data_IF_862963549512
#
_entry.id   IF_862963549512
#
_cell.length_a   1.000
_cell.length_b   1.000
_cell.length_c   1.000
_cell.angle_alpha   90.00
_cell.angle_beta   90.00
_cell.angle_gamma   90.00
#
_symmetry.space_group_name_H-M   'P 1'
#
loop_
_entity.id
_entity.type
_entity.pdbx_description
1 polymer ?
#
# COMPACT_ATOMS: atom_id res chain seq x y z
N UNK A 1 61.43 -8.61 30.40
CA UNK A 1 60.91 -7.45 30.71
C UNK A 1 59.70 -7.58 29.06
N UNK A 2 58.84 -8.01 28.27
CA UNK A 2 58.36 -7.96 27.07
C UNK A 2 57.25 -7.54 27.48
N UNK A 3 55.95 -6.81 27.37
CA UNK A 3 54.90 -6.71 27.37
C UNK A 3 54.20 -6.60 26.04
N UNK A 4 53.52 -7.67 25.97
CA UNK A 4 52.72 -7.87 25.00
C UNK A 4 51.05 -6.81 25.12
N UNK A 5 50.88 -6.08 23.80
CA UNK A 5 49.21 -5.74 23.79
C UNK A 5 48.51 -6.81 24.03
N UNK A 6 47.82 -6.09 24.62
CA UNK A 6 45.95 -6.96 24.27
C UNK A 6 45.09 -5.93 23.75
N UNK A 7 44.42 -6.75 22.59
CA UNK A 7 44.21 -6.20 21.48
C UNK A 7 42.68 -6.42 22.23
N UNK A 8 41.74 -5.23 22.36
CA UNK A 8 40.71 -4.74 22.66
C UNK A 8 39.94 -4.77 21.49
N UNK A 9 39.41 -6.02 20.67
CA UNK A 9 37.98 -6.10 19.71
C UNK A 9 36.90 -5.38 20.38
N UNK A 10 36.42 -4.20 19.72
CA UNK A 10 34.88 -3.47 20.22
C UNK A 10 34.71 -3.86 19.14
N UNK A 11 33.26 -4.62 19.22
CA UNK A 11 32.10 -5.69 18.70
C UNK A 11 31.30 -4.28 18.69
N UNK A 12 31.14 -3.91 17.19
CA UNK A 12 29.94 -2.90 16.57
C UNK A 12 28.65 -3.90 16.64
N UNK A 13 27.78 -3.49 17.31
CA UNK A 13 26.48 -4.43 16.86
C UNK A 13 25.84 -2.96 15.92
N UNK A 14 25.60 -3.50 14.52
CA UNK A 14 24.92 -2.83 13.56
C UNK A 14 23.48 -3.11 14.20
N UNK A 15 22.60 -1.97 14.81
CA UNK A 15 21.29 -1.81 14.97
C UNK A 15 20.99 -1.40 13.85
N UNK A 16 20.35 -2.58 13.04
CA UNK A 16 19.60 -2.85 11.79
C UNK A 16 18.71 -1.52 12.18
N UNK A 17 18.83 -0.36 11.73
CA UNK A 17 17.70 0.69 11.57
C UNK A 17 16.69 0.65 10.79
N UNK A 18 15.52 0.24 11.33
CA UNK A 18 14.09 -0.63 10.88
C UNK A 18 13.94 1.29 10.39
N UNK A 19 14.20 1.56 8.63
CA UNK A 19 13.38 2.46 8.47
C UNK A 19 11.86 2.27 7.68
N UNK A 20 11.45 3.05 9.04
CA UNK A 20 9.86 3.51 8.96
C UNK A 20 9.83 3.95 7.41
N UNK A 21 9.38 3.10 6.55
CA UNK A 21 8.79 3.19 4.79
C UNK A 21 7.48 4.23 5.24
N UNK A 22 7.52 5.40 4.60
CA UNK A 22 6.25 5.49 4.02
C UNK A 22 4.80 5.32 4.12
N UNK A 23 4.17 4.21 4.64
CA UNK A 23 2.79 4.26 5.10
C UNK A 23 2.28 2.84 5.05
N UNK A 24 0.87 2.74 5.37
CA UNK A 24 -0.25 2.02 5.09
C UNK A 24 -2.02 2.14 5.15
N UNK A 25 -3.16 2.04 5.05
CA UNK A 25 -4.09 2.09 4.78
C UNK A 25 -4.29 2.60 6.43
N UNK A 26 -5.06 3.61 6.60
CA UNK A 26 -5.41 4.10 7.61
C UNK A 26 -6.67 3.90 8.23
N UNK A 27 -7.50 4.21 7.25
CA UNK A 27 -8.86 4.03 7.15
C UNK A 27 -9.80 3.58 5.82
N UNK A 28 -9.88 2.08 5.89
CA UNK A 28 -10.21 1.23 6.86
C UNK A 28 -8.90 1.00 6.94
N UNK A 29 -8.92 0.79 8.53
CA UNK A 29 -6.94 0.41 8.91
C UNK A 29 -6.79 -1.26 8.46
N UNK A 30 -5.87 -1.22 7.82
CA UNK A 30 -5.10 -2.50 7.13
C UNK A 30 -4.54 -3.58 8.68
N UNK A 31 -5.04 -4.55 8.50
CA UNK A 31 -3.98 -5.48 9.63
C UNK A 31 -3.28 -6.38 8.61
N UNK A 32 -2.24 -7.29 9.78
CA UNK A 32 -1.00 -7.27 9.50
C UNK A 32 -0.69 -8.61 9.32
N UNK A 33 0.11 -9.98 8.46
CA UNK A 33 0.22 -10.96 8.38
C UNK A 33 0.99 -11.33 9.99
N UNK A 34 1.91 -10.19 10.55
CA UNK A 34 2.38 -10.48 12.07
C UNK A 34 2.66 -9.21 12.70
N UNK A 35 2.70 -8.90 14.27
CA UNK A 35 2.62 -7.44 14.80
C UNK A 35 3.95 -7.25 14.18
N UNK A 36 5.41 -8.27 13.73
CA UNK A 36 6.81 -8.24 14.06
C UNK A 36 7.17 -7.43 12.51
N UNK A 37 6.00 -7.26 11.64
CA UNK A 37 6.35 -6.99 10.40
C UNK A 37 6.40 -4.91 10.22
N UNK A 38 7.19 -4.40 9.90
CA UNK A 38 7.20 -3.09 9.72
C UNK A 38 5.74 -2.65 8.97
N UNK A 39 4.87 -2.11 9.42
CA UNK A 39 3.63 -2.04 8.70
C UNK A 39 3.42 -0.96 7.58
N UNK A 40 4.76 0.00 7.65
CA UNK A 40 4.59 0.55 6.84
C UNK A 40 5.36 0.62 4.98
N UNK A 41 6.62 -0.44 5.80
CA UNK A 41 7.32 -1.39 4.43
C UNK A 41 6.56 -1.49 2.71
N UNK A 42 7.37 -1.14 1.84
CA UNK A 42 6.91 -1.84 0.37
C UNK A 42 7.07 -3.12 0.17
N UNK A 43 5.96 -4.33 -0.26
CA UNK A 43 6.13 -5.22 -0.61
C UNK A 43 7.11 -5.61 -2.21
N UNK A 44 7.17 -4.79 -2.31
CA UNK A 44 8.28 -5.16 -4.43
C UNK A 44 8.56 -4.06 -5.08
N UNK A 45 9.38 -4.57 -5.31
CA UNK A 45 9.72 -3.57 -6.39
C UNK A 45 9.91 -3.80 -7.69
N UNK A 46 10.06 -2.79 -8.39
CA UNK A 46 9.85 -2.44 -10.38
C UNK A 46 11.20 -1.92 -10.58
N UNK A 47 12.14 -2.65 -11.58
CA UNK A 47 12.51 -1.99 -12.47
C UNK A 47 12.32 -0.73 -13.41
N UNK A 48 12.64 0.23 -13.73
CA UNK A 48 11.63 1.17 -14.20
C UNK A 48 12.56 1.56 -15.49
N UNK A 49 13.77 0.99 -15.83
CA UNK A 49 14.73 0.81 -16.62
C UNK A 49 14.25 -0.40 -17.70
N UNK A 50 14.21 -1.70 -17.02
CA UNK A 50 14.22 -2.68 -17.43
C UNK A 50 12.27 -2.74 -18.31
N UNK A 51 11.34 -1.67 -17.52
CA UNK A 51 9.96 -1.61 -17.68
C UNK A 51 9.42 -0.73 -18.99
N UNK A 52 10.66 0.28 -18.90
CA UNK A 52 10.50 1.56 -19.98
C UNK A 52 11.91 2.19 -20.04
N UNK A 53 12.77 1.58 -21.17
CA UNK A 53 13.75 1.63 -21.24
C UNK A 53 13.98 3.54 -21.71
N UNK A 54 13.55 3.61 -22.41
CA UNK A 54 14.01 4.95 -22.74
C UNK A 54 13.48 6.25 -22.06
N UNK A 55 12.82 5.90 -20.76
CA UNK A 55 12.54 6.84 -19.86
C UNK A 55 13.75 7.46 -18.84
N UNK A 56 13.11 8.63 -17.59
CA UNK A 56 14.42 8.95 -17.17
C UNK A 56 13.99 8.98 -15.85
N UNK A 57 14.07 8.40 -15.12
CA UNK A 57 14.05 7.56 -13.48
C UNK A 57 14.70 7.52 -12.11
N UNK A 58 15.84 8.51 -12.80
CA UNK A 58 16.63 8.79 -11.41
C UNK A 58 17.14 9.98 -11.26
N UNK A 59 16.21 10.88 -11.48
CA UNK A 59 16.90 12.37 -11.13
C UNK A 59 15.17 13.12 -10.52
N UNK A 60 15.07 14.40 -10.48
CA UNK A 60 13.90 14.85 -9.74
C UNK A 60 12.61 13.78 -9.79
N UNK A 61 12.26 14.15 -8.22
CA UNK A 61 10.89 13.39 -8.69
C UNK A 61 9.78 13.49 -9.27
N UNK A 62 9.62 14.92 -9.69
CA UNK A 62 8.97 15.51 -10.66
C UNK A 62 9.20 14.90 -12.40
N UNK A 63 9.96 15.16 -12.09
CA UNK A 63 10.78 14.82 -13.81
C UNK A 63 10.71 13.21 -13.99
N UNK A 64 10.79 12.39 -13.12
CA UNK A 64 10.42 10.74 -12.80
C UNK A 64 9.42 10.45 -13.10
N UNK A 65 8.04 11.45 -12.58
CA UNK A 65 6.61 10.61 -12.76
C UNK A 65 6.53 11.57 -14.06
N UNK A 66 6.91 12.37 -14.34
CA UNK A 66 6.36 13.38 -16.10
C UNK A 66 6.89 11.97 -16.71
N UNK A 67 8.04 11.55 -16.83
CA UNK A 67 8.43 10.26 -18.12
C UNK A 67 7.95 9.24 -17.66
N UNK A 68 7.64 8.83 -16.27
CA UNK A 68 6.48 7.79 -16.06
C UNK A 68 5.22 7.78 -16.90
N UNK A 69 4.16 8.61 -16.28
CA UNK A 69 3.45 9.31 -17.08
C UNK A 69 3.20 9.12 -18.67
N UNK A 70 4.81 9.78 -19.10
CA UNK A 70 4.22 9.72 -20.61
C UNK A 70 4.40 8.02 -20.87
N UNK A 71 5.55 7.51 -20.58
CA UNK A 71 5.64 5.72 -21.08
C UNK A 71 4.79 5.34 -20.48
N UNK A 72 3.80 5.25 -19.42
CA UNK A 72 2.78 4.72 -19.36
C UNK A 72 1.59 4.89 -20.19
N UNK A 73 1.51 5.89 -20.77
CA UNK A 73 0.15 5.98 -21.66
C UNK A 73 0.54 5.57 -22.82
N UNK A 74 2.25 5.24 -23.57
CA UNK A 74 2.84 4.77 -24.14
C UNK A 74 2.49 2.99 -24.59
N UNK A 75 2.05 2.30 -23.40
CA UNK A 75 2.29 1.07 -22.99
C UNK A 75 1.05 0.60 -23.00
N UNK A 76 1.54 -0.98 -22.89
CA UNK A 76 -0.18 -1.90 -23.04
C UNK A 76 -0.79 -1.46 -21.82
N UNK A 77 -0.34 -0.81 -21.10
CA UNK A 77 -0.83 -1.47 -19.23
C UNK A 77 -2.10 -0.36 -19.55
N UNK A 78 -3.40 -0.80 -18.77
CA UNK A 78 -4.66 0.22 -18.73
C UNK A 78 -4.97 0.42 -17.40
N UNK A 79 -4.11 -0.13 -16.25
CA UNK A 79 -3.90 0.20 -14.65
C UNK A 79 -2.51 -0.30 -14.57
N UNK A 80 -2.29 0.74 -13.29
CA UNK A 80 -1.13 0.65 -12.34
C UNK A 80 -1.31 -0.69 -11.67
N UNK A 81 -2.31 -1.05 -11.61
CA UNK A 81 -2.71 -2.48 -10.84
C UNK A 81 -1.78 -3.55 -11.65
N UNK A 82 -2.41 -3.66 -13.28
CA UNK A 82 -1.97 -4.29 -13.97
C UNK A 82 -0.41 -3.94 -14.29
N UNK A 83 -0.12 -3.27 -14.41
CA UNK A 83 1.72 -2.66 -14.93
C UNK A 83 2.19 -3.40 -13.17
N UNK A 84 2.06 -3.43 -11.82
CA UNK A 84 2.34 -4.38 -10.98
C UNK A 84 2.39 -5.51 -10.89
N UNK A 85 1.29 -5.95 -11.09
CA UNK A 85 1.14 -7.29 -11.15
C UNK A 85 2.18 -8.30 -12.64
N UNK A 86 2.12 -7.42 -13.31
CA UNK A 86 3.38 -8.12 -14.60
C UNK A 86 4.93 -7.78 -14.26
N UNK A 87 5.35 -6.94 -13.40
CA UNK A 87 6.37 -6.72 -13.22
C UNK A 87 7.13 -6.25 -12.09
N UNK A 88 6.39 -6.37 -10.50
CA UNK A 88 6.85 -6.00 -9.73
C UNK A 88 7.88 -7.74 -8.79
N UNK A 89 8.73 -7.25 -8.05
CA UNK A 89 9.58 -8.29 -7.82
C UNK A 89 8.93 -8.43 -6.34
N UNK A 90 8.64 -9.27 -5.47
CA UNK A 90 8.49 -9.34 -4.45
C UNK A 90 9.84 -9.43 -3.14
N UNK A 91 9.93 -8.60 -2.26
CA UNK A 91 10.85 -8.26 -0.99
C UNK A 91 11.09 -9.05 -0.07
N UNK A 92 10.34 -10.20 -0.10
CA UNK A 92 10.12 -11.00 0.94
C UNK A 92 9.10 -12.01 0.61
N UNK A 93 9.10 -13.63 0.54
CA UNK A 93 8.54 -14.55 0.47
C UNK A 93 7.05 -14.39 1.37
N UNK A 94 6.96 -13.97 2.79
CA UNK A 94 6.15 -13.54 3.09
C UNK A 94 4.84 -12.37 2.94
N UNK A 95 5.23 -11.98 1.79
CA UNK A 95 4.40 -10.70 1.23
C UNK A 95 3.89 -11.61 -0.18
N UNK A 96 2.50 -11.24 -0.11
CA UNK A 96 1.66 -11.60 -1.17
C UNK A 96 1.88 -10.65 -2.28
N UNK A 97 1.64 -10.61 -3.88
CA UNK A 97 1.59 -9.89 -4.91
C UNK A 97 0.22 -9.45 -4.65
N UNK A 98 -0.89 -9.56 -4.65
CA UNK A 98 -1.95 -8.61 -4.70
C UNK A 98 -2.09 -7.57 -2.91
N UNK A 99 -1.69 -8.33 -1.79
CA UNK A 99 -2.08 -7.39 -0.60
C UNK A 99 -0.44 -7.06 0.20
N UNK A 100 0.49 -7.84 -0.39
CA UNK A 100 2.13 -7.49 0.75
C UNK A 100 1.41 -8.35 1.79
N UNK A 101 1.84 -7.01 2.63
CA UNK A 101 2.17 -7.75 3.98
C UNK A 101 0.53 -7.64 4.95
N UNK A 102 -0.33 -7.47 4.16
CA UNK A 102 -1.54 -6.97 4.76
C UNK A 102 -2.30 -8.45 4.95
N UNK A 103 -3.01 -8.57 6.05
CA UNK A 103 -3.73 -9.97 6.17
C UNK A 103 -5.63 -9.25 6.07
N UNK A 104 -6.42 -9.55 4.89
CA UNK A 104 -7.30 -8.88 5.18
C UNK A 104 -8.69 -10.02 5.76
N UNK A 105 -8.28 -10.85 5.78
CA UNK A 105 -8.55 -11.73 6.73
C UNK A 105 -8.82 -11.62 8.47
N UNK A 106 -8.14 -10.64 8.77
CA UNK A 106 -8.74 -10.13 9.70
C UNK A 106 -9.30 -8.91 10.09
N UNK A 107 -9.51 -8.57 8.83
CA UNK A 107 -10.39 -7.29 8.73
C UNK A 107 -11.87 -7.33 8.09
N UNK A 108 -12.94 -6.67 8.53
CA UNK A 108 -14.49 -6.90 8.49
C UNK A 108 -14.76 -6.03 8.35
N UNK A 109 -14.96 -5.15 7.33
CA UNK A 109 -15.42 -3.46 7.46
C UNK A 109 -16.96 -3.48 6.91
N UNK A 110 -17.96 -2.45 7.50
CA UNK A 110 -19.03 -2.06 6.83
C UNK A 110 -18.48 -1.52 5.46
N UNK A 111 -20.00 -0.47 4.75
CA UNK A 111 -19.94 0.22 3.70
C UNK A 111 -18.55 0.92 3.51
N UNK A 112 -18.08 1.69 3.27
CA UNK A 112 -17.35 2.10 3.06
C UNK A 112 -17.96 3.82 2.70
N UNK A 113 -16.81 4.95 3.19
CA UNK A 113 -17.04 6.10 2.83
C UNK A 113 -16.52 6.64 1.28
N UNK A 114 -16.86 7.36 0.74
CA UNK A 114 -16.31 8.29 -0.52
C UNK A 114 -14.79 8.37 0.00
N UNK A 115 -14.32 8.29 0.85
CA UNK A 115 -12.71 8.05 1.36
C UNK A 115 -12.11 7.81 1.88
N UNK A 116 -10.71 7.22 1.53
CA UNK A 116 -9.72 6.21 2.14
C UNK A 116 -8.63 7.28 2.66
N UNK A 117 -7.62 6.71 3.84
CA UNK A 117 -6.66 7.71 3.94
C UNK A 117 -5.42 6.56 4.25
N UNK A 118 -4.65 7.29 3.49
CA UNK A 118 -3.40 6.58 3.38
C UNK A 118 -1.94 7.63 4.68
N UNK A 119 -1.09 6.66 5.51
CA UNK A 119 -0.72 7.70 6.68
C UNK A 119 0.25 6.76 7.10
N UNK A 120 1.07 7.11 8.15
CA UNK A 120 2.09 6.71 8.85
C UNK A 120 1.52 6.00 10.45
N UNK A 121 0.21 6.98 10.82
CA UNK A 121 0.07 6.96 12.36
C UNK A 121 -1.37 6.99 11.77
N UNK A 122 -1.75 5.48 12.82
CA UNK A 122 -3.40 4.71 13.40
C UNK A 122 -4.18 6.81 13.88
N UNK A 123 -3.36 7.42 14.29
CA UNK A 123 -4.13 8.74 14.44
C UNK A 123 -4.20 10.00 12.59
N UNK A 124 -4.93 9.80 12.55
CA UNK A 124 -5.18 10.52 10.80
C UNK A 124 -4.59 11.98 11.09
N UNK A 125 -4.13 12.76 12.06
CA UNK A 125 -4.17 13.81 12.08
C UNK A 125 -2.57 13.89 12.65
N UNK A 126 -2.01 12.77 12.62
CA UNK A 126 -0.41 12.90 12.80
C UNK A 126 0.30 12.59 11.97
N UNK A 127 1.50 12.58 11.67
CA UNK A 127 2.56 12.28 10.98
C UNK A 127 2.31 13.35 9.68
N UNK A 128 2.27 12.11 8.42
CA UNK A 128 2.56 12.39 6.60
C UNK A 128 1.23 11.43 6.20
N UNK A 129 0.79 11.63 5.19
CA UNK A 129 0.49 10.69 3.81
C UNK A 129 1.61 10.01 2.81
N UNK A 130 1.09 10.41 1.52
CA UNK A 130 2.28 10.41 0.75
C UNK A 130 3.48 11.12 0.66
N UNK A 131 4.76 9.99 0.95
CA UNK A 131 6.24 11.03 1.28
C UNK A 131 6.79 11.05 0.38
N UNK A 132 6.64 10.15 -0.94
CA UNK A 132 7.18 10.20 -2.34
C UNK A 132 6.44 10.96 -3.47
N UNK A 133 7.07 11.05 -4.86
CA UNK A 133 5.45 10.99 -5.72
C UNK A 133 5.82 9.73 -6.50
N UNK A 134 4.52 9.74 -7.16
CA UNK A 134 4.03 8.78 -7.83
C UNK A 134 2.56 8.35 -7.78
N UNK A 135 2.53 7.03 -8.86
CA UNK A 135 1.06 7.11 -8.94
C UNK A 135 0.02 6.00 -7.92
N UNK A 136 -1.00 6.13 -8.01
CA UNK A 136 -1.86 5.17 -6.89
C UNK A 136 -3.49 4.93 -7.54
N UNK A 137 -3.86 3.82 -7.10
CA UNK A 137 -5.04 3.17 -6.98
C UNK A 137 -5.59 2.70 -6.22
N UNK A 138 -6.98 2.71 -6.14
CA UNK A 138 -8.07 1.68 -5.06
C UNK A 138 -8.79 0.82 -5.94
N UNK A 139 -9.31 -0.24 -5.30
CA UNK A 139 -9.44 -1.17 -6.24
C UNK A 139 -10.85 -1.72 -5.12
N UNK A 140 -11.99 -2.13 -5.71
CA UNK A 140 -12.90 -2.49 -4.85
C UNK A 140 -13.10 -4.02 -5.71
N UNK A 141 -12.16 -5.67 -5.41
CA UNK A 141 -12.45 -6.40 -6.07
C UNK A 141 -12.01 -6.30 -7.31
N UNK A 142 -11.89 -6.32 -8.44
CA UNK A 142 -11.93 -6.36 -10.01
C UNK A 142 -12.09 -4.77 -10.35
N UNK A 143 -13.04 -4.20 -9.35
CA UNK A 143 -13.53 -2.28 -10.49
C UNK A 143 -12.51 -1.43 -9.57
N UNK A 144 -11.82 -0.80 -10.70
CA UNK A 144 -11.14 0.68 -9.94
C UNK A 144 -12.41 1.36 -9.92
N UNK A 145 -11.89 2.10 -8.39
CA UNK A 145 -12.58 2.79 -7.76
C UNK A 145 -11.99 4.43 -7.65
N UNK A 146 -10.53 4.78 -8.08
CA UNK A 146 -9.49 5.17 -7.99
C UNK A 146 -8.60 5.46 -8.69
N UNK A 147 -8.12 6.61 -9.35
CA UNK A 147 -6.54 6.09 -10.30
C UNK A 147 -6.24 8.02 -10.13
N UNK A 148 -4.71 8.11 -9.56
CA UNK A 148 -4.07 9.34 -9.54
C UNK A 148 -2.67 8.99 -9.99
N UNK A 149 -2.03 10.09 -11.07
CA UNK A 149 -0.80 9.79 -11.32
C UNK A 149 0.63 10.39 -10.75
N UNK A 150 -0.07 11.56 -9.49
CA UNK A 150 0.95 11.84 -8.34
C UNK A 150 -0.15 11.61 -7.06
N UNK A 151 -0.20 11.23 -6.51
CA UNK A 151 -0.95 11.22 -5.29
C UNK A 151 -0.31 11.90 -4.07
N UNK A 152 0.88 12.07 -4.22
CA UNK A 152 1.67 12.88 -2.67
C UNK A 152 0.75 14.33 -3.67
N UNK A 153 1.29 14.71 -4.81
CA UNK A 153 0.70 16.29 -5.29
C UNK A 153 -0.63 16.23 -5.01
N UNK A 154 -1.69 15.70 -5.19
CA UNK A 154 -3.36 15.54 -5.18
C UNK A 154 -3.52 15.25 -4.16
N UNK A 155 -3.24 14.55 -3.57
CA UNK A 155 -3.72 14.11 -2.08
C UNK A 155 -2.40 14.62 -0.67
N UNK A 156 -2.07 15.72 -0.91
CA UNK A 156 -1.50 16.06 0.40
C UNK A 156 -2.19 17.04 1.33
N UNK A 157 -2.76 16.77 2.58
CA UNK A 157 -3.85 17.48 3.40
C UNK A 157 -3.27 19.13 3.26
N UNK A 158 -4.03 19.54 3.57
CA UNK A 158 -4.31 21.42 3.71
C UNK A 158 -3.09 21.66 4.52
N UNK A 159 -3.27 20.96 5.45
CA UNK A 159 -2.22 21.32 6.79
C UNK A 159 -1.22 21.13 6.92
N UNK A 160 -0.55 20.25 5.53
CA UNK A 160 0.95 19.23 5.27
C UNK A 160 1.22 18.47 6.34
N UNK A 161 0.25 18.05 7.08
CA UNK A 161 0.58 16.67 8.09
C UNK A 161 -1.07 16.12 8.60
N UNK A 162 -0.83 15.18 9.02
CA UNK A 162 -1.61 13.74 8.91
C UNK A 162 -1.70 13.02 7.64
N UNK A 163 -2.95 11.96 7.32
CA UNK A 163 -3.13 10.67 6.39
C UNK A 163 -3.55 11.70 4.82
N UNK A 164 -3.30 11.22 4.45
CA UNK A 164 -3.64 11.14 2.94
C UNK A 164 -5.24 11.12 2.67
N UNK A 165 -6.07 11.98 2.51
CA UNK A 165 -7.36 11.64 2.41
C UNK A 165 -7.49 11.15 0.54
N UNK A 166 -7.82 10.34 0.08
CA UNK A 166 -7.95 9.55 -1.09
C UNK A 166 -9.36 9.56 -1.95
N UNK A 167 -10.30 10.39 -2.37
CA UNK A 167 -11.26 10.16 -2.52
C UNK A 167 -11.44 8.90 -3.66
N UNK A 168 -12.53 8.22 -3.24
CA UNK A 168 -12.82 7.03 -3.98
C UNK A 168 -14.40 6.87 -4.44
N UNK A 169 -14.78 6.20 -5.86
CA UNK A 169 -16.28 5.91 -6.03
C UNK A 169 -16.79 4.54 -5.30
N UNK A 170 -16.60 5.11 -3.80
CA UNK A 170 -17.72 3.91 -3.20
C UNK A 170 -18.63 3.13 -3.81
N UNK A 171 -19.55 3.58 -5.09
CA UNK A 171 -20.46 2.90 -5.37
C UNK A 171 -20.57 1.46 -6.42
N UNK A 172 -19.00 1.50 -6.96
CA UNK A 172 -18.44 0.00 -7.35
C UNK A 172 -17.92 -0.64 -6.29
N UNK A 173 -18.01 -0.44 -4.74
CA UNK A 173 -17.45 -0.79 -3.73
C UNK A 173 -18.80 -1.59 -3.05
N UNK A 174 -20.08 -1.54 -3.44
CA UNK A 174 -20.87 -2.07 -2.81
C UNK A 174 -21.44 -2.93 -2.31
N UNK A 175 -20.85 -4.29 -3.15
CA UNK A 175 -20.80 -5.74 -2.92
C UNK A 175 -19.82 -6.08 -3.13
N UNK A 176 -18.44 -5.59 -3.03
CA UNK A 176 -16.99 -5.80 -2.86
C UNK A 176 -16.70 -7.03 -1.58
N UNK A 177 -16.08 -7.76 -1.92
CA UNK A 177 -15.33 -8.22 -0.87
C UNK A 177 -13.78 -7.97 0.28
N UNK A 178 -13.15 -7.41 -1.16
CA UNK A 178 -11.70 -6.82 -0.63
C UNK A 178 -11.69 -5.49 -1.53
N UNK A 179 -10.95 -4.16 -0.86
CA UNK A 179 -10.61 -3.01 -1.37
C UNK A 179 -8.79 -3.47 -1.19
N UNK A 180 -8.57 -3.24 -2.50
CA UNK A 180 -6.88 -3.05 -2.45
C UNK A 180 -6.31 -1.36 -3.25
N UNK A 181 -5.88 -1.15 -2.10
CA UNK A 181 -4.95 0.41 -2.56
C UNK A 181 -3.06 -0.37 -2.92
N UNK A 182 -3.10 0.81 -4.05
CA UNK A 182 -1.62 0.09 -4.56
C UNK A 182 -1.06 2.14 -5.07
N UNK A 183 0.20 1.65 -4.32
CA UNK A 183 0.82 2.91 -4.55
C UNK A 183 2.50 2.71 -4.81
N UNK A 184 3.23 3.47 -5.93
CA UNK A 184 4.26 3.45 -6.57
C UNK A 184 5.14 4.86 -5.97
N UNK A 185 6.23 3.83 -5.19
CA UNK A 185 7.36 5.57 -5.14
C UNK A 185 8.29 5.93 -6.13
N UNK A 186 8.29 6.49 -6.76
CA UNK A 186 9.15 7.17 -7.59
C UNK A 186 10.19 7.72 -7.83
N UNK A 187 10.54 7.69 -6.34
CA UNK A 187 12.34 8.87 -5.57
C UNK A 187 13.72 8.34 -6.59
N UNK A 188 13.70 7.24 -7.19
CA UNK A 188 14.56 6.51 -7.97
C UNK A 188 14.62 6.13 -8.68
N UNK A 189 14.95 5.13 -9.50
CA UNK A 189 15.13 3.92 -10.47
C UNK A 189 14.78 2.52 -10.14
N UNK A 190 14.76 1.98 -9.16
CA UNK A 190 14.20 1.37 -8.40
C UNK A 190 13.27 1.77 -7.67
N UNK A 191 11.76 1.61 -8.00
CA UNK A 191 10.60 1.97 -7.83
C UNK A 191 10.31 1.22 -6.77
N UNK A 192 9.60 1.56 -5.44
CA UNK A 192 9.41 0.62 -4.35
C UNK A 192 7.43 0.93 -4.58
N UNK A 193 6.88 -0.45 -4.04
CA UNK A 193 5.35 -0.79 -4.58
C UNK A 193 4.46 -0.84 -3.20
N UNK A 194 3.57 -0.16 -2.69
CA UNK A 194 3.37 -0.30 -1.81
C UNK A 194 1.80 -0.64 -2.14
N UNK A 195 1.48 -1.86 -1.55
CA UNK A 195 -0.48 -2.77 -1.35
C UNK A 195 -0.30 -3.13 0.13
N UNK A 196 -1.65 -2.90 0.04
CA UNK A 196 -2.52 -3.28 1.29
C UNK A 196 -3.98 -3.33 0.95
N UNK A 197 -4.59 -4.52 1.84
CA UNK A 197 -5.67 -4.78 1.71
C UNK A 197 -6.75 -4.77 2.78
N UNK A 198 -8.11 -4.72 2.90
CA UNK A 198 -8.84 -4.90 3.81
C UNK A 198 -10.11 -5.61 3.06
N UNK A 199 -10.56 -6.41 3.80
CA UNK A 199 -12.04 -6.84 3.50
C UNK A 199 -13.11 -6.70 4.07
N UNK A 200 -13.97 -6.60 3.34
CA UNK A 200 -15.94 -6.02 3.23
C UNK A 200 -16.60 -7.25 4.03
N UNK A 201 -17.98 -6.87 5.08
CA UNK A 201 -18.64 -7.52 5.62
C UNK A 201 -19.12 -8.25 3.90
N UNK A 202 -18.99 -9.69 3.91
CA UNK A 202 -20.29 -9.92 3.18
C UNK A 202 -21.81 -9.99 3.64
N UNK A 203 -22.16 -8.64 3.41
CA UNK A 203 -24.24 -8.85 4.01
C UNK A 203 -24.53 -9.83 2.66
N UNK A 204 -24.87 -11.64 3.79
CA UNK A 204 -25.60 -12.34 3.05
C UNK A 204 -27.14 -11.76 2.84
N UNK A 205 -27.39 -10.99 1.60
CA UNK A 205 -29.00 -10.71 1.65
C UNK A 205 -29.71 -11.68 0.98
N UNK A 206 -29.77 -12.37 2.47
CA UNK A 206 -30.63 -13.88 2.48
C UNK A 206 -31.74 -13.88 3.74
N UNK A 207 -32.54 -12.77 3.89
CA UNK A 207 -33.52 -12.61 4.67
C UNK A 207 -34.39 -13.79 5.21
N UNK A 208 -34.07 -14.81 3.72
CA UNK A 208 -34.85 -16.46 4.17
C UNK A 208 -34.38 -17.68 4.57
N UNK A 209 -33.32 -17.29 5.58
CA UNK A 209 -33.09 -17.95 6.37
C UNK A 209 -33.22 -18.09 7.85
N UNK A 210 -34.95 -18.30 7.76
CA UNK A 210 -35.75 -18.99 8.94
C UNK A 210 -35.45 -18.63 10.37
N UNK A 211 -36.04 -18.12 10.92
CA UNK A 211 -36.56 -18.02 12.64
C UNK A 211 -37.04 -19.48 11.98
N UNK A 212 -36.86 -20.67 12.64
CA UNK A 212 -37.27 -21.97 13.63
C UNK A 212 -36.15 -22.61 14.35
N UNK A 213 -35.77 -21.90 15.68
CA UNK A 213 -35.13 -23.14 16.36
C UNK A 213 -35.83 -22.09 18.11
N UNK A 214 -36.50 -22.96 18.95
CA UNK A 214 -37.13 -22.33 19.72
C UNK A 214 -38.86 -22.54 20.20
N UNK A 215 -39.23 -23.71 19.58
CA UNK A 215 -41.25 -24.33 20.38
C UNK A 215 -40.40 -25.56 20.36
N UNK A 216 -40.23 -26.50 21.08
CA UNK A 216 -40.30 -27.58 21.51
C UNK A 216 -39.36 -28.14 22.45
N UNK A 217 -39.78 -27.74 23.79
CA UNK A 217 -39.32 -28.81 24.86
C UNK A 217 -40.77 -28.34 25.92
N UNK A 218 -41.85 -29.34 25.88
CA UNK A 218 -42.63 -29.78 26.65
C UNK A 218 -41.94 -31.54 26.72
#
# INVERSE_FOLDING_TARGET
MKTSPVGLTTLLLLAAQRVSGHGYLVRPLAKFISPNIDKTQYLSTIDSYKLFPDGTFNTDPTINVESFVENFKKSKYKSVKAMIEDNQVLVSKDATASCGFSDPAQTSYGALNDTIYWGRNDDLTLDEGFVHMGPCETWCDDNRSQQDMNCQVTYTPASGKGAAPVPIDNSVCKNAKRLTFYWVAMHGATWQVYSKCCSFLVVLTNWKLIIRLHCCVM
#
